data_IF_421297623855
#
_entry.id   IF_421297623855
#
_cell.length_a   1.000
_cell.length_b   1.000
_cell.length_c   1.000
_cell.angle_alpha   90.00
_cell.angle_beta   90.00
_cell.angle_gamma   90.00
#
_symmetry.space_group_name_H-M   'P 1'
#
loop_
_entity.id
_entity.type
_entity.pdbx_description
1 polymer ?
#
# COMPACT_ATOMS: atom_id res chain seq x y z
N UNK A 1 5.12 8.83 2.76
CA UNK A 1 4.77 7.73 2.39
C UNK A 1 4.01 7.76 1.78
N UNK A 2 3.50 7.47 -0.01
CA UNK A 2 2.52 7.06 -0.32
C UNK A 2 1.61 5.81 -0.25
N UNK A 3 0.27 6.19 0.19
CA UNK A 3 -1.01 4.92 0.65
C UNK A 3 -1.37 4.12 -0.77
N UNK A 4 -1.32 3.25 -1.29
CA UNK A 4 -2.54 2.92 -2.11
C UNK A 4 -3.84 2.53 -1.66
N UNK A 5 -4.78 3.05 -2.01
CA UNK A 5 -6.37 2.47 -1.68
C UNK A 5 -6.97 2.23 -2.62
N UNK A 6 -7.36 1.02 -2.92
CA UNK A 6 -8.48 0.37 -3.71
C UNK A 6 -9.61 0.29 -3.74
N UNK A 7 -9.92 -0.09 -4.81
CA UNK A 7 -11.42 0.03 -4.88
C UNK A 7 -12.39 -0.13 -3.64
N UNK A 8 -13.78 0.58 -3.30
CA UNK A 8 -14.04 0.10 -2.16
C UNK A 8 -13.76 1.13 -0.94
N UNK A 9 -12.43 1.33 -0.86
CA UNK A 9 -11.71 2.25 0.36
C UNK A 9 -12.43 3.92 0.34
N UNK A 10 -12.44 3.83 1.77
CA UNK A 10 -12.31 5.20 2.16
C UNK A 10 -11.39 6.15 2.40
N UNK A 11 -11.36 7.30 1.88
CA UNK A 11 -10.01 8.01 2.30
C UNK A 11 -10.30 9.99 2.56
N UNK A 12 -9.43 10.35 3.06
CA UNK A 12 -9.96 11.96 3.38
C UNK A 12 -11.00 11.83 5.44
N UNK A 13 -11.11 10.77 5.56
CA UNK A 13 -11.65 10.21 6.55
C UNK A 13 -11.09 11.44 7.88
N UNK A 14 -10.18 10.94 7.93
CA UNK A 14 -9.14 11.74 9.49
C UNK A 14 -10.08 13.37 9.18
N UNK A 15 -9.39 13.70 8.39
CA UNK A 15 -10.36 15.41 8.53
C UNK A 15 -11.24 15.61 8.37
N UNK A 16 -12.24 15.11 7.70
CA UNK A 16 -13.54 14.90 8.01
C UNK A 16 -14.05 14.61 9.12
N UNK A 17 -13.21 13.79 9.96
CA UNK A 17 -14.30 13.41 11.66
C UNK A 17 -13.35 14.18 12.75
N UNK A 18 -12.27 14.77 12.39
CA UNK A 18 -11.27 15.81 13.64
C UNK A 18 -11.53 17.15 13.16
N UNK A 19 -11.93 17.79 12.00
CA UNK A 19 -12.14 18.59 11.16
C UNK A 19 -10.93 19.53 10.78
N UNK A 20 -9.17 18.72 11.20
CA UNK A 20 -8.25 19.29 10.40
C UNK A 20 -7.75 19.22 9.51
N UNK A 21 -7.22 19.81 8.91
CA UNK A 21 -6.73 20.04 7.21
C UNK A 21 -6.72 18.38 6.64
N UNK A 22 -6.07 18.62 5.53
CA UNK A 22 -6.28 17.04 4.85
C UNK A 22 -4.15 16.54 5.43
N UNK A 23 -4.29 15.56 5.55
CA UNK A 23 -3.22 14.79 6.24
C UNK A 23 -2.37 14.47 4.74
N UNK A 24 -3.15 14.24 3.52
CA UNK A 24 -2.35 13.69 2.97
C UNK A 24 -3.10 14.35 1.31
N UNK A 25 -2.08 14.08 0.31
CA UNK A 25 -2.39 14.17 -1.13
C UNK A 25 -3.37 13.17 -1.63
N UNK A 26 -4.49 12.69 -2.29
CA UNK A 26 -4.71 11.86 -3.00
C UNK A 26 -4.62 11.97 -4.46
N UNK A 27 -4.30 10.86 -5.73
CA UNK A 27 -3.92 11.19 -7.20
C UNK A 27 -4.43 9.68 -7.31
N UNK A 28 -5.68 9.89 -8.24
CA UNK A 28 -6.22 8.54 -9.38
C UNK A 28 -5.02 7.94 -10.02
N UNK A 29 -4.41 6.83 -9.65
CA UNK A 29 -3.33 6.29 -11.07
C UNK A 29 -4.25 5.51 -11.86
N UNK A 30 -5.37 5.28 -12.11
CA UNK A 30 -6.26 5.20 -13.09
C UNK A 30 -7.70 5.26 -13.01
N UNK A 31 -8.46 5.31 -14.36
CA UNK A 31 -10.19 6.50 -14.42
C UNK A 31 -10.61 5.72 -12.85
N UNK A 32 -11.43 6.37 -11.72
CA UNK A 32 -12.30 5.87 -10.69
C UNK A 32 -13.47 6.81 -10.68
N UNK A 33 -14.07 6.29 -10.37
CA UNK A 33 -15.71 6.76 -9.65
C UNK A 33 -15.51 6.83 -8.04
N UNK A 34 -16.20 8.48 -8.10
CA UNK A 34 -15.76 8.71 -6.38
C UNK A 34 -17.28 9.10 -5.87
N UNK A 35 -17.61 9.13 -4.95
CA UNK A 35 -18.70 9.35 -4.33
C UNK A 35 -18.26 10.31 -2.69
N UNK A 36 -18.21 11.43 -3.09
CA UNK A 36 -17.81 12.63 -2.39
C UNK A 36 -18.98 12.29 -0.55
N UNK A 37 -18.76 12.78 0.02
CA UNK A 37 -19.28 13.35 1.60
C UNK A 37 -19.00 14.30 2.18
N UNK A 38 -19.37 15.39 2.68
CA UNK A 38 -19.35 16.64 3.41
C UNK A 38 -19.43 15.79 4.57
N UNK A 39 -18.37 16.17 5.76
CA UNK A 39 -18.92 16.64 6.91
C UNK A 39 -19.88 16.89 7.65
N UNK A 40 -20.99 17.25 7.18
CA UNK A 40 -21.92 17.55 7.79
C UNK A 40 -22.73 16.26 7.13
N UNK A 41 -22.82 15.50 6.52
CA UNK A 41 -23.69 14.48 5.70
C UNK A 41 -22.75 13.56 6.49
N UNK A 42 -21.84 13.29 7.05
CA UNK A 42 -20.94 11.90 7.63
C UNK A 42 -21.70 11.94 8.89
N UNK A 43 -21.87 13.01 9.78
CA UNK A 43 -21.99 13.18 11.18
C UNK A 43 -23.68 13.02 11.23
N UNK A 44 -24.42 13.22 10.22
CA UNK A 44 -26.26 13.42 10.12
C UNK A 44 -26.20 11.49 9.90
N UNK A 45 -25.43 10.87 8.98
CA UNK A 45 -25.51 9.43 9.11
C UNK A 45 -25.27 8.99 10.06
N UNK A 46 -23.75 8.88 10.58
CA UNK A 46 -23.46 8.45 11.87
C UNK A 46 -24.55 8.61 13.16
N UNK A 47 -25.32 9.78 13.19
CA UNK A 47 -26.13 9.90 13.87
C UNK A 47 -27.71 8.82 13.52
N UNK A 48 -27.89 8.73 12.39
CA UNK A 48 -29.11 7.78 12.14
C UNK A 48 -28.54 6.84 12.45
N UNK A 49 -27.28 5.88 12.25
CA UNK A 49 -26.97 4.38 12.09
C UNK A 49 -25.34 4.42 12.69
N UNK A 50 -25.98 4.51 13.97
CA UNK A 50 -25.00 3.51 14.86
C UNK A 50 -23.81 2.88 14.63
N UNK A 51 -24.49 1.82 13.54
CA UNK A 51 -23.04 0.54 13.20
C UNK A 51 -22.32 1.48 12.44
N UNK A 52 -22.37 2.65 11.84
CA UNK A 52 -21.55 3.53 10.98
C UNK A 52 -20.50 4.10 11.72
N UNK A 53 -20.73 4.23 13.31
CA UNK A 53 -19.42 4.99 13.71
C UNK A 53 -18.56 3.79 14.31
N UNK A 54 -19.11 2.46 14.54
CA UNK A 54 -18.37 1.54 14.99
C UNK A 54 -17.77 0.97 13.73
N UNK A 55 -18.04 1.01 12.53
CA UNK A 55 -17.29 0.42 11.02
C UNK A 55 -16.38 1.43 11.04
N UNK A 56 -16.53 2.55 10.95
CA UNK A 56 -15.75 3.63 11.03
C UNK A 56 -14.36 3.70 12.01
N UNK A 57 -14.88 3.21 13.58
CA UNK A 57 -13.69 2.67 14.49
C UNK A 57 -12.95 1.90 14.14
N UNK A 58 -12.90 0.77 13.38
CA UNK A 58 -12.99 -0.36 13.27
C UNK A 58 -11.58 0.04 12.05
N UNK A 59 -12.16 0.77 10.81
CA UNK A 59 -11.00 1.46 9.89
C UNK A 59 -10.30 1.66 10.50
N UNK A 60 -10.46 3.00 11.20
CA UNK A 60 -9.17 4.05 11.72
C UNK A 60 -7.77 3.50 12.73
N UNK A 61 -8.44 2.16 13.23
CA UNK A 61 -7.75 0.81 14.61
C UNK A 61 -7.10 -0.01 13.19
N UNK A 62 -7.61 -0.35 12.08
CA UNK A 62 -6.68 -1.08 11.18
C UNK A 62 -5.75 -0.40 10.75
N UNK A 63 -6.24 1.27 10.15
CA UNK A 63 -5.34 2.13 9.47
C UNK A 63 -4.06 2.16 10.76
N UNK A 64 -4.76 2.25 11.19
CA UNK A 64 -3.40 2.47 12.89
C UNK A 64 -2.31 1.17 13.25
N UNK A 65 -3.02 0.20 12.55
CA UNK A 65 -2.09 -0.71 13.31
C UNK A 65 -1.07 -1.18 11.53
N UNK A 66 -1.86 -0.79 10.59
CA UNK A 66 -0.97 -0.62 8.93
C UNK A 66 -0.10 0.08 9.51
N UNK A 67 -0.05 1.37 9.69
CA UNK A 67 0.91 2.66 9.97
C UNK A 67 1.92 2.43 10.62
N UNK A 68 1.73 1.78 12.11
CA UNK A 68 2.47 1.38 12.88
C UNK A 68 3.23 0.18 12.76
N UNK A 69 3.23 -1.03 11.63
CA UNK A 69 3.45 -2.07 11.49
C UNK A 69 4.65 -1.57 10.22
N UNK A 70 4.25 -0.46 9.34
CA UNK A 70 5.49 -0.05 8.63
C UNK A 70 6.44 0.63 9.13
N UNK A 71 6.14 1.53 9.76
CA UNK A 71 7.18 2.29 11.12
C UNK A 71 8.12 1.08 11.52
N UNK A 72 7.75 0.47 11.86
CA UNK A 72 8.71 -1.20 12.36
C UNK A 72 9.56 -2.05 11.13
N UNK A 73 8.84 -1.93 10.43
CA UNK A 73 9.34 -2.84 9.02
C UNK A 73 10.61 -1.92 8.86
N UNK A 74 9.69 -0.26 9.16
CA UNK A 74 11.33 0.55 8.31
C UNK A 74 12.27 0.33 9.48
N UNK A 75 12.06 0.58 10.81
CA UNK A 75 13.35 0.13 11.54
C UNK A 75 13.98 -1.10 11.56
N UNK A 76 13.95 -2.23 10.94
CA UNK A 76 14.28 -3.34 11.23
C UNK A 76 14.44 -4.39 10.23
N UNK A 77 13.72 -3.91 9.33
CA UNK A 77 13.52 -4.67 7.61
C UNK A 77 14.62 -4.15 6.50
N UNK A 78 15.21 -4.59 5.83
CA UNK A 78 16.33 -4.59 4.83
C UNK A 78 15.04 -4.25 3.76
N UNK A 79 15.89 -3.29 2.95
CA UNK A 79 14.82 -2.84 1.72
C UNK A 79 14.36 -4.05 1.08
N UNK A 80 14.74 -5.30 0.70
CA UNK A 80 14.79 -6.33 -0.02
C UNK A 80 13.43 -7.23 0.94
N UNK A 81 13.61 -6.68 1.94
CA UNK A 81 12.74 -7.75 2.71
C UNK A 81 11.33 -6.75 2.73
N UNK A 82 11.23 -5.30 2.44
CA UNK A 82 10.17 -4.29 2.76
C UNK A 82 9.92 -4.49 1.41
N UNK A 83 10.30 -4.68 0.01
CA UNK A 83 10.23 -4.99 -1.13
C UNK A 83 9.19 -6.17 -1.43
N UNK A 84 9.91 -6.87 -0.92
CA UNK A 84 8.89 -8.23 -1.16
C UNK A 84 7.61 -8.56 -0.30
N UNK A 85 7.60 -8.39 1.15
CA UNK A 85 6.43 -7.81 1.67
C UNK A 85 5.43 -7.08 0.96
N UNK A 86 6.03 -5.68 0.31
CA UNK A 86 5.00 -4.95 -0.45
C UNK A 86 4.53 -5.55 -1.84
N UNK A 87 5.39 -6.06 -2.45
CA UNK A 87 4.91 -6.68 -3.65
C UNK A 87 4.39 -7.90 -3.09
N UNK A 88 3.86 -8.81 -2.08
CA UNK A 88 2.63 -9.20 -2.01
C UNK A 88 1.44 -8.86 -1.87
N UNK A 89 1.23 -7.78 -0.83
CA UNK A 89 0.12 -6.72 -0.47
C UNK A 89 0.08 -6.35 -2.18
N UNK A 90 0.90 -5.42 -3.41
CA UNK A 90 -0.01 -4.80 -4.35
C UNK A 90 -0.22 -6.35 -5.37
N UNK A 91 0.49 -7.49 -5.49
CA UNK A 91 -0.30 -8.85 -5.81
C UNK A 91 -1.48 -8.91 -5.54
N UNK A 92 -1.79 -8.98 -4.53
CA UNK A 92 -2.93 -9.10 -3.67
C UNK A 92 -4.50 -8.02 -4.59
N UNK A 93 -3.78 -6.78 -4.16
CA UNK A 93 -5.17 -5.65 -4.88
C UNK A 93 -5.07 -5.03 -5.70
N UNK A 94 -3.42 -5.26 -6.99
CA UNK A 94 -3.90 -4.10 -8.03
C UNK A 94 -3.13 -4.98 -9.66
N UNK A 95 -3.06 -6.59 -8.70
CA UNK A 95 -2.60 -7.77 -9.89
C UNK A 95 -3.54 -7.16 -10.96
N UNK A 96 -3.66 -8.21 -12.37
CA UNK A 96 -4.34 -7.89 -13.24
C UNK A 96 -4.68 -9.63 -13.29
N UNK A 97 -5.65 -10.29 -14.04
CA UNK A 97 -5.84 -11.38 -14.17
C UNK A 97 -5.00 -12.32 -14.25
N UNK A 98 -4.12 -12.07 -14.87
CA UNK A 98 -2.30 -12.81 -15.19
C UNK A 98 -1.12 -12.56 -14.46
N UNK A 99 -1.43 -11.81 -13.69
CA UNK A 99 -0.98 -11.90 -11.75
C UNK A 99 0.04 -10.65 -12.51
N UNK A 100 0.35 -10.30 -13.06
CA UNK A 100 0.72 -8.55 -13.35
C UNK A 100 0.38 -7.29 -12.44
N UNK A 101 1.37 -6.90 -12.00
CA UNK A 101 0.86 -5.63 -11.16
C UNK A 101 1.61 -4.23 -12.01
N UNK A 102 0.79 -3.44 -12.45
CA UNK A 102 0.42 -2.73 -12.87
C UNK A 102 1.60 -1.28 -12.10
N UNK A 103 2.81 -1.65 -12.06
CA UNK A 103 3.59 -0.36 -10.87
C UNK A 103 4.76 -0.30 -11.60
N UNK A 104 5.49 0.95 -11.42
CA UNK A 104 6.61 1.59 -12.03
C UNK A 104 7.81 1.22 -11.23
N UNK A 105 8.86 1.19 -11.22
CA UNK A 105 9.95 1.73 -10.15
C UNK A 105 10.06 2.78 -9.25
N UNK A 106 9.69 3.69 -9.87
CA UNK A 106 9.45 5.49 -9.08
C UNK A 106 8.44 4.79 -8.25
N UNK A 107 7.19 4.71 -8.47
CA UNK A 107 6.17 4.32 -7.53
C UNK A 107 6.36 3.65 -6.39
N UNK A 108 6.63 2.05 -6.61
CA UNK A 108 7.93 1.49 -5.62
C UNK A 108 9.01 1.92 -4.34
N UNK A 109 9.61 3.29 -5.47
CA UNK A 109 10.71 3.55 -4.45
C UNK A 109 9.83 4.66 -3.67
N UNK A 110 8.94 5.64 -4.22
CA UNK A 110 8.12 6.26 -3.26
C UNK A 110 7.40 5.67 -2.04
N UNK A 111 6.65 4.37 -2.61
CA UNK A 111 6.46 3.58 -1.53
C UNK A 111 6.80 2.77 -0.18
N UNK A 112 8.12 2.90 -0.25
CA UNK A 112 9.07 2.28 0.33
C UNK A 112 10.65 3.16 1.04
N UNK A 113 9.75 4.42 0.55
CA UNK A 113 10.62 5.49 1.17
C UNK A 113 12.45 5.36 0.86
N UNK A 114 12.56 4.60 -0.74
CA UNK A 114 13.46 4.35 -1.07
C UNK A 114 14.00 5.04 -2.19
N UNK A 115 15.15 5.26 -2.91
CA UNK A 115 15.75 5.73 -4.31
C UNK A 115 15.59 4.89 -5.46
N UNK A 116 15.21 5.59 -6.44
CA UNK A 116 14.39 4.66 -7.65
C UNK A 116 15.85 3.47 -7.73
N UNK A 117 17.18 4.06 -7.90
CA UNK A 117 18.30 3.12 -7.84
C UNK A 117 18.08 1.80 -7.05
N UNK A 118 18.03 1.71 -5.77
CA UNK A 118 18.16 1.07 -4.94
C UNK A 118 17.30 -0.07 -5.41
N UNK A 119 15.72 0.36 -5.41
CA UNK A 119 15.02 -0.67 -6.09
C UNK A 119 14.96 -1.30 -7.54
N UNK A 120 15.62 -0.54 -8.16
CA UNK A 120 15.98 -0.86 -9.09
C UNK A 120 17.04 -1.94 -9.62
N UNK A 121 17.86 -1.65 -8.57
CA UNK A 121 19.35 -3.04 -8.54
C UNK A 121 18.63 -4.58 -7.48
N UNK A 122 17.74 -4.03 -6.48
CA UNK A 122 16.82 -5.62 -6.07
C UNK A 122 16.39 -5.75 -7.19
N UNK A 123 15.27 -5.76 -7.87
CA UNK A 123 14.24 -5.71 -9.04
C UNK A 123 15.37 -6.92 -9.80
N UNK A 124 16.73 -5.63 -10.04
CA UNK A 124 17.29 -6.96 -10.92
C UNK A 124 18.20 -8.43 -10.62
N UNK A 125 18.42 -7.93 -9.68
CA UNK A 125 18.88 -9.21 -8.95
C UNK A 125 17.76 -10.22 -8.85
N UNK A 126 16.30 -9.81 -8.59
CA UNK A 126 15.48 -11.10 -8.18
C UNK A 126 15.38 -11.88 -9.95
N UNK A 127 15.05 -10.77 -10.40
CA UNK A 127 14.20 -11.11 -12.07
C UNK A 127 16.16 -11.87 -12.31
N UNK A 128 17.29 -11.74 -12.28
CA UNK A 128 18.26 -12.89 -12.70
C UNK A 128 17.70 -14.23 -11.44
N UNK A 129 17.66 -14.38 -10.75
CA UNK A 129 17.06 -15.26 -9.84
C UNK A 129 15.66 -16.19 -10.26
N UNK A 130 14.88 -15.26 -11.06
CA UNK A 130 13.75 -16.09 -11.56
C UNK A 130 12.74 -15.94 -10.09
N UNK A 131 12.71 -14.94 -9.46
CA UNK A 131 12.15 -15.11 -8.54
C UNK A 131 10.62 -14.03 -9.05
N UNK A 132 10.90 -12.89 -9.82
CA UNK A 132 10.26 -12.03 -10.34
C UNK A 132 10.34 -11.73 -12.00
N UNK A 133 9.22 -11.90 -12.90
CA UNK A 133 9.04 -11.47 -13.96
C UNK A 133 8.86 -9.66 -14.24
N UNK A 134 9.64 -9.03 -15.41
CA UNK A 134 9.94 -7.67 -15.36
C UNK A 134 9.07 -7.48 -16.58
N UNK A 135 8.30 -6.31 -16.92
CA UNK A 135 7.79 -5.83 -18.49
C UNK A 135 7.97 -4.48 -17.98
N UNK A 136 8.01 -3.98 -19.08
CA UNK A 136 7.28 -2.38 -18.79
C UNK A 136 6.07 -2.49 -18.48
N UNK A 137 6.39 -1.23 -17.43
CA UNK A 137 5.38 -0.70 -16.34
C UNK A 137 4.21 -2.15 -15.83
N UNK A 138 5.25 -3.12 -14.81
CA UNK A 138 4.79 -4.09 -14.64
C UNK A 138 5.88 -5.38 -13.84
N UNK A 139 5.42 -5.88 -13.13
CA UNK A 139 5.93 -7.16 -12.10
C UNK A 139 5.29 -8.07 -11.99
N UNK A 140 5.73 -9.31 -12.09
CA UNK A 140 4.76 -10.45 -11.44
C UNK A 140 6.04 -11.69 -10.91
N UNK A 141 4.98 -12.08 -9.60
CA UNK A 141 5.83 -12.92 -8.18
C UNK A 141 5.98 -14.15 -9.47
N UNK A 142 7.28 -15.23 -9.68
CA UNK A 142 7.12 -16.24 -10.51
C UNK A 142 7.74 -17.44 -9.32
N UNK A 143 8.32 -17.18 -8.15
CA UNK A 143 8.45 -17.60 -7.11
C UNK A 143 8.16 -17.05 -5.54
N UNK A 144 6.79 -17.65 -5.46
CA UNK A 144 6.57 -16.78 -4.29
C UNK A 144 7.18 -17.59 -2.75
N UNK A 145 7.79 -18.43 -2.35
CA UNK A 145 8.40 -19.56 -1.89
C UNK A 145 9.53 -18.91 -1.70
N UNK A 146 10.60 -18.28 -2.34
CA UNK A 146 11.95 -17.13 -2.06
C UNK A 146 11.55 -16.09 -2.24
N UNK A 147 10.47 -15.50 -2.55
CA UNK A 147 10.08 -14.39 -2.37
C UNK A 147 9.16 -13.85 -0.72
N UNK A 148 9.20 -15.30 -0.13
CA UNK A 148 8.62 -14.94 0.85
C UNK A 148 9.83 -15.50 2.25
N UNK A 149 10.74 -15.75 1.70
CA UNK A 149 11.83 -16.01 2.53
C UNK A 149 12.95 -14.69 2.44
N UNK A 150 12.27 -13.97 1.29
CA UNK A 150 13.43 -12.86 1.66
C UNK A 150 11.89 -11.74 2.46
N UNK A 151 10.84 -11.75 2.12
CA UNK A 151 9.94 -10.70 3.18
C UNK A 151 10.45 -11.24 4.78
N UNK A 152 10.99 -12.46 5.33
CA UNK A 152 10.81 -12.60 6.56
C UNK A 152 12.53 -12.17 6.61
N UNK A 153 13.87 -12.35 5.99
CA UNK A 153 14.87 -12.09 6.40
C UNK A 153 14.93 -10.68 7.35
N UNK A 154 15.59 -10.85 8.14
CA UNK A 154 15.55 -9.21 9.15
C UNK A 154 16.91 -8.78 9.04
N UNK A 155 17.45 -7.78 8.54
CA UNK A 155 18.57 -7.00 9.01
C UNK A 155 19.63 -7.85 9.76
N UNK A 156 20.32 -9.13 9.73
CA UNK A 156 21.20 -9.56 11.01
C UNK A 156 22.19 -8.46 10.10
N UNK A 157 22.76 -7.67 11.34
CA UNK A 157 24.05 -6.47 11.11
C UNK A 157 25.41 -7.49 10.89
#
# INVERSE_FOLDING_TARGET
MANLEPSYSLIGEIGALDGHPRTATAICLTVCELVSLSRKQLFDRIEKHPPLARAMIELLCARLRWVSGELGDHAFLSIEARLAKRLFFLARVIADGSGWIPISQSELGEFLGATRESVNKTLNNWRNRSIIAMKRGGLRITNAGALRHLADSQDED
#
